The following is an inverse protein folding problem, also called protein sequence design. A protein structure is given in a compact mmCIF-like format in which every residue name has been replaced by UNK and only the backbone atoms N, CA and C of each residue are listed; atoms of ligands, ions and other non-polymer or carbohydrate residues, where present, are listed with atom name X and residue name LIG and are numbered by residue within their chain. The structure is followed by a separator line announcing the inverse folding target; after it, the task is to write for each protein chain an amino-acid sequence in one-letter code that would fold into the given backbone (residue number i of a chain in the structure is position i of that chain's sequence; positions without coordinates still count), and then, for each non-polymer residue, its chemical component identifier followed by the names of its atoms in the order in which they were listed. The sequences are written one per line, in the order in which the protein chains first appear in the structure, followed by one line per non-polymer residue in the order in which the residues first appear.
data_IF_898476246036
#
_entry.id   IF_898476246036
#
_cell.length_a   1.000
_cell.length_b   1.000
_cell.length_c   1.000
_cell.angle_alpha   90.00
_cell.angle_beta   90.00
_cell.angle_gamma   90.00
#
_symmetry.space_group_name_H-M   'P 1'
#
loop_
_entity.id
_entity.type
_entity.pdbx_description
1 polymer ?
#
# COMPACT_ATOMS: atom_id res chain seq x y z
N UNK A 1 -15.97 31.18 118.50
CA UNK A 1 -16.00 31.82 117.42
C UNK A 1 -15.28 31.19 116.44
N UNK A 2 -14.29 29.76 116.51
CA UNK A 2 -13.38 29.33 115.47
C UNK A 2 -13.56 28.28 114.48
N UNK A 3 -14.93 27.38 115.23
CA UNK A 3 -15.68 26.55 114.54
C UNK A 3 -16.57 26.58 113.04
N UNK A 4 -17.12 27.92 113.03
CA UNK A 4 -18.33 28.12 112.26
C UNK A 4 -17.34 28.29 110.88
N UNK A 5 -15.89 28.91 110.87
CA UNK A 5 -15.08 29.63 109.86
C UNK A 5 -14.56 28.88 109.29
N UNK A 6 -13.91 27.71 110.19
CA UNK A 6 -12.87 26.22 109.68
C UNK A 6 -14.25 26.06 108.94
N UNK A 7 -15.07 25.50 109.32
CA UNK A 7 -16.41 24.69 108.34
C UNK A 7 -16.95 25.79 107.25
N UNK A 8 -16.82 26.82 107.11
CA UNK A 8 -17.43 27.46 105.83
C UNK A 8 -15.90 27.49 105.09
N UNK A 9 -14.16 27.70 105.18
CA UNK A 9 -13.28 27.54 104.64
C UNK A 9 -13.16 26.03 104.19
N UNK A 10 -13.62 25.32 104.51
CA UNK A 10 -13.76 23.80 104.13
C UNK A 10 -14.78 23.09 103.11
N UNK A 11 -16.06 24.02 103.13
CA UNK A 11 -17.21 24.06 102.38
C UNK A 11 -16.60 24.61 101.09
N UNK A 12 -16.06 25.57 101.20
CA UNK A 12 -15.36 26.75 99.78
C UNK A 12 -14.06 25.92 98.87
N UNK A 13 -13.63 25.11 99.32
CA UNK A 13 -12.24 24.43 99.22
C UNK A 13 -13.43 23.24 98.31
N UNK A 14 -13.86 22.74 98.95
CA UNK A 14 -14.63 21.74 98.62
C UNK A 14 -15.99 21.75 97.44
N UNK A 15 -16.08 23.11 96.89
CA UNK A 15 -16.55 23.78 96.21
C UNK A 15 -16.20 24.06 95.04
N UNK A 16 -14.51 24.49 95.43
CA UNK A 16 -13.47 24.70 94.19
C UNK A 16 -12.84 22.99 93.83
N UNK A 17 -12.60 22.59 94.21
CA UNK A 17 -12.41 20.90 94.11
C UNK A 17 -13.49 20.43 93.01
N UNK A 18 -14.69 20.77 93.27
CA UNK A 18 -15.55 20.07 92.53
C UNK A 18 -15.79 20.79 91.21
N UNK A 19 -15.59 21.74 91.21
CA UNK A 19 -15.84 22.98 89.91
C UNK A 19 -14.96 22.60 89.01
N UNK A 20 -13.22 22.75 89.67
CA UNK A 20 -12.06 21.69 88.85
C UNK A 20 -11.94 20.24 88.36
N UNK A 21 -13.01 19.38 89.16
CA UNK A 21 -12.97 18.12 88.52
C UNK A 21 -14.56 17.90 87.37
N UNK A 22 -15.17 19.04 87.56
CA UNK A 22 -16.08 18.80 86.25
C UNK A 22 -15.18 20.19 85.13
N UNK A 23 -14.66 20.80 85.20
CA UNK A 23 -13.08 21.30 84.73
C UNK A 23 -12.62 20.42 83.53
N UNK A 24 -12.26 19.51 84.64
CA UNK A 24 -11.18 18.45 83.84
C UNK A 24 -11.62 17.10 83.55
N UNK A 25 -13.27 17.20 83.64
CA UNK A 25 -14.03 15.85 82.92
C UNK A 25 -14.10 16.75 81.24
N UNK A 26 -14.74 18.41 81.21
CA UNK A 26 -14.92 18.70 80.58
C UNK A 26 -13.51 18.98 79.63
N UNK A 27 -12.48 18.96 80.00
CA UNK A 27 -11.17 19.16 79.44
C UNK A 27 -10.89 17.70 78.63
N UNK A 28 -11.03 16.75 79.61
CA UNK A 28 -11.11 15.13 79.11
C UNK A 28 -12.44 14.69 78.22
N UNK A 29 -13.07 14.77 78.13
CA UNK A 29 -14.38 15.10 76.43
C UNK A 29 -13.67 16.50 75.30
N UNK A 30 -13.33 16.81 75.72
CA UNK A 30 -12.68 17.48 74.39
C UNK A 30 -11.74 17.56 74.17
N UNK A 31 -10.90 16.97 74.67
CA UNK A 31 -9.28 15.77 74.47
C UNK A 31 -10.06 14.44 73.13
N UNK A 32 -10.84 13.88 74.14
CA UNK A 32 -11.55 12.75 72.67
C UNK A 32 -11.50 13.25 71.62
N UNK A 33 -12.38 14.04 72.04
CA UNK A 33 -13.22 14.33 70.58
C UNK A 33 -12.23 15.20 69.65
N UNK A 34 -11.26 15.98 70.37
CA UNK A 34 -9.94 16.26 69.57
C UNK A 34 -9.49 14.84 68.78
N UNK A 35 -9.07 14.18 69.37
CA UNK A 35 -8.10 12.58 68.85
C UNK A 35 -9.22 12.38 67.99
N UNK A 36 -10.64 12.07 68.26
CA UNK A 36 -11.56 11.61 67.07
C UNK A 36 -11.24 12.70 65.90
N UNK A 37 -11.18 13.67 65.88
CA UNK A 37 -11.45 14.09 64.85
C UNK A 37 -10.11 14.53 64.03
N UNK A 38 -9.06 14.03 64.87
CA UNK A 38 -7.46 14.18 64.06
C UNK A 38 -7.38 12.84 63.62
N UNK A 39 -7.95 11.24 64.00
CA UNK A 39 -7.95 10.02 63.39
C UNK A 39 -8.83 10.60 62.15
N UNK A 40 -10.10 11.10 62.40
CA UNK A 40 -10.50 11.26 61.48
C UNK A 40 -10.15 12.24 60.05
N UNK A 41 -9.82 12.76 60.26
CA UNK A 41 -8.60 13.91 59.13
C UNK A 41 -7.57 12.87 58.38
N UNK A 42 -6.54 12.34 59.50
CA UNK A 42 -5.85 11.57 58.72
C UNK A 42 -6.25 10.64 57.88
N UNK A 43 -7.51 9.80 58.58
CA UNK A 43 -7.89 8.59 57.64
C UNK A 43 -8.30 9.37 56.20
N UNK A 44 -8.76 10.89 56.09
CA UNK A 44 -9.50 11.18 54.77
C UNK A 44 -8.40 11.84 53.99
N UNK A 45 -7.31 12.13 54.43
CA UNK A 45 -6.00 12.34 54.14
C UNK A 45 -5.17 10.86 53.40
N UNK A 46 -5.15 9.94 53.81
CA UNK A 46 -4.95 8.64 53.29
C UNK A 46 -5.91 7.99 52.33
N UNK A 47 -6.70 8.47 51.97
CA UNK A 47 -7.70 8.21 51.29
C UNK A 47 -7.54 9.64 49.71
N UNK A 48 -7.28 10.54 50.11
CA UNK A 48 -7.25 11.65 49.49
C UNK A 48 -5.57 10.94 48.50
N UNK A 49 -4.78 10.64 49.44
CA UNK A 49 -3.04 10.21 48.61
C UNK A 49 -3.37 8.95 48.30
N UNK A 50 -3.97 7.92 48.44
CA UNK A 50 -4.15 6.75 47.71
C UNK A 50 -5.11 6.88 45.98
N UNK A 51 -6.10 8.07 46.25
CA UNK A 51 -6.65 8.90 44.72
C UNK A 51 -6.13 9.24 43.99
N UNK A 52 -5.07 9.94 44.83
CA UNK A 52 -3.45 11.21 43.82
C UNK A 52 -2.74 9.39 43.39
N UNK A 53 -2.54 9.09 44.34
CA UNK A 53 -1.64 7.69 43.51
C UNK A 53 -2.31 7.09 42.39
N UNK A 54 -3.45 6.69 42.66
CA UNK A 54 -3.78 6.06 41.36
C UNK A 54 -4.29 7.45 40.23
N UNK A 55 -4.87 8.29 40.34
CA UNK A 55 -4.65 9.25 39.38
C UNK A 55 -3.26 9.38 38.50
N UNK A 56 -2.13 9.89 39.33
CA UNK A 56 -0.70 9.65 38.83
C UNK A 56 -0.68 8.54 38.22
N UNK A 57 -0.46 7.45 38.25
CA UNK A 57 -0.38 6.10 37.78
C UNK A 57 -1.25 6.00 36.44
N UNK A 58 -2.56 6.90 36.00
CA UNK A 58 -3.37 6.79 35.11
C UNK A 58 -3.07 7.80 33.94
N UNK A 59 -2.60 8.53 34.33
CA UNK A 59 -2.22 10.15 33.43
C UNK A 59 -1.44 9.51 32.15
N UNK A 60 -0.12 8.74 32.84
CA UNK A 60 0.46 7.93 31.30
C UNK A 60 0.47 7.22 30.58
N UNK A 61 -1.37 7.03 31.16
CA UNK A 61 -1.79 5.88 30.13
C UNK A 61 -3.61 6.67 29.21
N UNK A 62 -3.65 7.48 29.62
CA UNK A 62 -4.34 8.95 29.03
C UNK A 62 -3.06 9.84 28.24
N UNK A 63 -1.68 9.93 28.40
CA UNK A 63 -1.46 10.33 27.31
C UNK A 63 -0.49 9.56 26.24
N UNK A 64 -0.50 8.39 26.47
CA UNK A 64 -0.17 7.31 25.63
C UNK A 64 -1.52 7.07 24.54
N UNK A 65 -2.64 6.93 25.07
CA UNK A 65 -3.95 6.95 24.63
C UNK A 65 -4.08 8.12 23.45
N UNK A 66 -3.87 9.09 24.03
CA UNK A 66 -3.78 10.65 23.11
C UNK A 66 -3.02 10.56 22.25
N UNK A 67 -1.72 9.84 22.05
CA UNK A 67 -0.60 9.71 21.38
C UNK A 67 -1.41 9.10 20.11
N UNK A 68 -1.43 7.31 20.67
CA UNK A 68 -1.61 6.59 19.65
C UNK A 68 -3.00 6.84 18.84
N UNK A 69 -4.05 8.13 19.35
CA UNK A 69 -5.55 8.16 18.56
C UNK A 69 -4.85 9.28 18.02
N UNK A 70 -3.95 10.57 18.36
CA UNK A 70 -3.13 11.37 17.45
C UNK A 70 -2.44 11.15 16.25
N UNK A 71 -1.87 10.03 16.38
CA UNK A 71 -1.33 9.13 15.38
C UNK A 71 -2.20 8.70 14.77
N UNK A 72 -3.17 7.95 14.97
CA UNK A 72 -3.86 7.00 14.13
C UNK A 72 -5.06 7.99 13.36
N UNK A 73 -4.97 9.07 13.63
CA UNK A 73 -6.10 10.44 13.18
C UNK A 73 -5.37 10.80 11.50
N UNK A 74 -3.45 11.27 12.11
CA UNK A 74 -2.48 11.59 11.35
C UNK A 74 -2.40 10.88 10.03
N UNK A 75 -1.94 9.24 10.29
CA UNK A 75 -2.25 8.44 9.07
C UNK A 75 -3.24 7.88 8.52
N UNK A 76 -4.99 8.34 8.83
CA UNK A 76 -6.43 8.34 8.65
C UNK A 76 -6.11 9.59 7.49
N UNK A 77 -5.41 10.86 8.44
CA UNK A 77 -5.39 11.97 7.30
C UNK A 77 -4.90 12.09 5.90
N UNK A 78 -4.01 11.93 5.84
CA UNK A 78 -2.86 11.53 4.95
C UNK A 78 -3.02 10.51 3.88
N UNK A 79 -4.03 8.71 4.67
CA UNK A 79 -4.87 8.11 3.28
C UNK A 79 -5.92 8.76 2.67
N UNK A 80 -6.84 9.97 4.10
CA UNK A 80 -7.84 10.32 2.90
C UNK A 80 -7.34 11.33 1.40
N UNK A 81 -6.03 11.98 2.47
CA UNK A 81 -5.78 13.07 1.60
C UNK A 81 -5.21 12.21 -0.13
N UNK A 82 -4.54 11.37 0.10
CA UNK A 82 -4.00 10.20 -0.94
C UNK A 82 -4.97 9.49 -1.70
N UNK A 83 -6.07 9.21 -1.02
CA UNK A 83 -7.51 8.58 -2.27
C UNK A 83 -8.05 10.24 -2.46
N UNK A 84 -8.30 11.31 -2.11
CA UNK A 84 -8.63 12.15 -2.83
C UNK A 84 -7.67 12.95 -4.07
N UNK A 85 -6.66 12.62 -3.81
CA UNK A 85 -5.27 12.81 -4.84
C UNK A 85 -5.97 11.99 -6.04
N UNK A 86 -5.81 10.98 -5.49
CA UNK A 86 -6.14 9.55 -6.78
C UNK A 86 -7.23 9.79 -7.34
N UNK A 87 -8.62 10.33 -6.51
CA UNK A 87 -9.50 10.54 -7.35
C UNK A 87 -9.43 11.64 -8.21
N UNK A 88 -9.05 12.89 -7.85
CA UNK A 88 -8.99 14.38 -8.54
C UNK A 88 -8.43 13.97 -9.88
N UNK A 89 -7.65 13.08 -9.84
CA UNK A 89 -6.14 12.53 -10.76
C UNK A 89 -7.34 11.73 -12.05
N UNK A 90 -8.07 10.80 -11.72
CA UNK A 90 -9.19 9.76 -11.78
C UNK A 90 -10.32 10.67 -12.61
N UNK A 91 -10.47 12.05 -11.69
CA UNK A 91 -11.60 12.35 -12.57
C UNK A 91 -10.71 13.49 -13.73
N UNK A 92 -9.63 14.27 -13.71
CA UNK A 92 -9.33 15.10 -14.62
C UNK A 92 -8.80 14.18 -15.96
N UNK A 93 -8.48 12.41 -15.75
CA UNK A 93 -8.46 11.83 -16.77
C UNK A 93 -9.86 11.56 -17.54
N UNK A 94 -10.72 11.12 -16.75
CA UNK A 94 -12.05 10.94 -17.18
C UNK A 94 -12.65 12.55 -18.34
N UNK A 95 -12.22 13.45 -17.56
CA UNK A 95 -12.29 14.57 -18.41
C UNK A 95 -11.38 15.15 -19.66
N UNK A 96 -10.62 13.59 -20.31
CA UNK A 96 -10.02 14.14 -21.02
C UNK A 96 -8.46 14.44 -20.77
N UNK A 97 -7.75 14.90 -19.66
CA UNK A 97 -6.61 15.59 -19.30
C UNK A 97 -5.94 14.54 -19.34
N UNK A 98 -4.47 14.54 -20.70
CA UNK A 98 -3.55 13.26 -20.56
C UNK A 98 -2.33 13.69 -19.56
N UNK A 99 -2.50 14.25 -18.48
CA UNK A 99 -1.58 14.97 -17.92
C UNK A 99 -0.74 13.59 -16.73
N UNK A 100 0.57 13.08 -16.95
CA UNK A 100 0.64 11.65 -16.39
C UNK A 100 0.87 11.55 -14.62
N UNK A 101 0.04 10.97 -14.11
CA UNK A 101 0.01 10.76 -12.81
C UNK A 101 1.61 11.10 -11.94
N UNK A 102 1.62 11.70 -10.92
CA UNK A 102 2.89 11.88 -9.73
C UNK A 102 3.40 10.42 -9.31
N UNK A 103 4.99 10.70 -9.26
CA UNK A 103 5.48 9.64 -8.79
C UNK A 103 5.04 8.88 -7.54
N UNK A 104 4.91 9.90 -6.65
CA UNK A 104 4.75 9.24 -5.26
C UNK A 104 3.00 8.50 -5.42
N UNK A 105 2.17 9.33 -6.17
CA UNK A 105 0.75 8.68 -6.65
C UNK A 105 0.85 7.05 -7.24
N UNK A 106 1.71 7.02 -7.95
CA UNK A 106 1.83 5.96 -8.73
C UNK A 106 2.29 4.86 -7.96
N UNK A 107 3.52 5.10 -7.21
CA UNK A 107 4.09 4.37 -6.35
C UNK A 107 3.42 4.17 -5.09
N UNK A 108 2.31 4.56 -5.27
CA UNK A 108 1.00 4.58 -3.97
C UNK A 108 0.78 2.94 -3.79
N UNK A 109 0.59 1.94 -2.57
CA UNK A 109 0.55 0.41 -2.26
C UNK A 109 -1.22 0.11 -2.68
N UNK A 110 -1.81 1.59 -3.01
CA UNK A 110 -3.35 0.85 -3.18
C UNK A 110 -3.36 0.88 -4.77
N UNK A 111 -2.41 1.37 -5.33
CA UNK A 111 -2.37 1.60 -6.93
C UNK A 111 -2.38 0.10 -7.65
N UNK A 112 -0.73 -0.15 -6.34
CA UNK A 112 -0.57 -1.48 -6.76
C UNK A 112 -1.27 -2.57 -6.39
N UNK A 113 -2.02 -2.71 -5.62
CA UNK A 113 -3.11 -3.88 -5.13
C UNK A 113 -4.14 -3.32 -5.94
N UNK A 114 -4.82 -2.49 -6.61
CA UNK A 114 -5.35 -2.31 -7.69
C UNK A 114 -5.23 -2.92 -8.81
N UNK A 115 -3.98 -2.54 -9.31
CA UNK A 115 -3.60 -3.12 -10.78
C UNK A 115 -3.45 -4.96 -10.20
N UNK A 116 -3.07 -5.61 -9.65
CA UNK A 116 -2.76 -6.45 -9.23
C UNK A 116 -4.39 -7.45 -9.20
N UNK A 117 -5.43 -6.98 -8.37
CA UNK A 117 -6.76 -7.47 -8.39
C UNK A 117 -7.32 -7.22 -9.53
N UNK A 118 -6.83 -6.17 -11.05
CA UNK A 118 -7.67 -5.96 -11.46
C UNK A 118 -8.33 -7.33 -12.65
N UNK A 119 -9.70 -7.48 -12.40
CA UNK A 119 -10.58 -8.33 -13.18
C UNK A 119 -9.85 -9.20 -14.43
N UNK A 120 -10.25 -9.56 -15.34
CA UNK A 120 -9.69 -10.06 -16.90
C UNK A 120 -10.31 -8.90 -17.49
N UNK A 121 -9.54 -8.20 -18.80
CA UNK A 121 -9.81 -7.28 -19.34
C UNK A 121 -10.62 -7.75 -20.59
N UNK A 122 -12.26 -7.89 -20.77
CA UNK A 122 -13.01 -8.57 -21.55
C UNK A 122 -13.31 -8.08 -22.91
N UNK A 123 -13.46 -6.29 -23.01
CA UNK A 123 -13.76 -5.10 -23.50
C UNK A 123 -12.46 -5.09 -24.73
N UNK A 124 -11.25 -4.83 -23.73
CA UNK A 124 -10.40 -3.92 -24.65
C UNK A 124 -10.19 -4.21 -26.06
N UNK A 125 -9.93 -3.54 -26.77
CA UNK A 125 -9.45 -3.97 -28.48
C UNK A 125 -8.33 -3.69 -28.84
N UNK A 126 -7.25 -3.67 -27.71
CA UNK A 126 -5.93 -3.78 -27.80
C UNK A 126 -5.41 -4.92 -28.43
N UNK A 127 -4.63 -5.04 -29.21
CA UNK A 127 -4.55 -6.66 -29.84
C UNK A 127 -3.74 -7.16 -28.84
N UNK A 128 -2.27 -6.89 -28.51
CA UNK A 128 -2.06 -7.31 -27.19
C UNK A 128 -3.12 -8.27 -26.41
N UNK A 129 -4.06 -7.54 -25.87
CA UNK A 129 -4.82 -8.30 -24.62
C UNK A 129 -6.18 -8.86 -25.46
N UNK A 130 -6.56 -9.13 -27.00
CA UNK A 130 -7.00 -10.00 -27.92
C UNK A 130 -6.20 -10.62 -28.21
N UNK A 131 -5.05 -11.10 -28.92
CA UNK A 131 -4.12 -12.26 -29.08
C UNK A 131 -3.80 -13.20 -28.00
N UNK A 132 -3.66 -12.20 -26.65
CA UNK A 132 -3.83 -12.91 -25.61
C UNK A 132 -4.94 -14.13 -24.94
N UNK A 133 -6.04 -13.28 -24.96
CA UNK A 133 -7.51 -14.23 -24.50
C UNK A 133 -7.14 -15.41 -25.47
N UNK A 134 -7.26 -14.81 -26.47
CA UNK A 134 -7.44 -16.13 -27.61
C UNK A 134 -6.58 -17.34 -27.50
N UNK A 135 -5.22 -17.08 -27.37
CA UNK A 135 -4.00 -17.96 -26.58
C UNK A 135 -3.69 -18.54 -25.86
N UNK A 136 -4.52 -18.36 -24.66
CA UNK A 136 -4.20 -18.48 -23.80
C UNK A 136 -5.75 -19.79 -23.28
N UNK A 137 -6.56 -19.60 -23.89
CA UNK A 137 -7.63 -20.58 -24.36
C UNK A 137 -7.12 -21.91 -24.64
N UNK A 138 -6.03 -22.14 -25.32
CA UNK A 138 -5.37 -23.31 -25.95
C UNK A 138 -3.99 -23.82 -25.77
N UNK A 139 -3.59 -22.56 -24.34
CA UNK A 139 -2.64 -23.33 -23.77
C UNK A 139 -3.11 -24.26 -22.72
N UNK A 140 -2.05 -25.14 -21.99
CA UNK A 140 -2.43 -26.23 -21.66
C UNK A 140 -2.66 -25.69 -20.10
N UNK A 141 -3.22 -26.57 -19.03
CA UNK A 141 -3.38 -25.64 -17.72
C UNK A 141 -1.85 -25.61 -17.20
N UNK A 142 -0.77 -26.29 -17.12
CA UNK A 142 0.49 -26.23 -16.20
C UNK A 142 1.45 -25.36 -17.35
N UNK A 143 1.20 -25.27 -18.77
CA UNK A 143 2.01 -24.32 -19.21
C UNK A 143 1.58 -22.69 -18.89
N UNK A 144 0.25 -22.69 -18.87
CA UNK A 144 -0.16 -21.57 -17.95
C UNK A 144 -0.11 -20.78 -16.90
N UNK A 145 0.18 -22.02 -16.00
CA UNK A 145 0.28 -21.51 -14.94
C UNK A 145 1.85 -21.34 -14.76
N UNK A 146 2.39 -21.82 -15.50
CA UNK A 146 3.99 -21.14 -15.36
C UNK A 146 4.27 -19.57 -16.08
N UNK A 147 3.45 -19.48 -17.09
CA UNK A 147 2.99 -18.48 -17.96
C UNK A 147 2.65 -17.30 -16.83
N UNK A 148 1.90 -17.73 -15.72
CA UNK A 148 1.18 -16.95 -14.79
C UNK A 148 2.04 -16.59 -14.02
N UNK A 149 2.99 -17.03 -13.63
CA UNK A 149 4.74 -17.20 -12.14
C UNK A 149 5.05 -16.24 -12.82
N UNK A 150 5.38 -16.31 -14.31
CA UNK A 150 6.32 -15.42 -15.17
C UNK A 150 5.89 -13.72 -15.09
N UNK A 151 4.29 -14.02 -15.23
CA UNK A 151 3.89 -12.59 -15.45
C UNK A 151 3.36 -11.71 -13.89
N UNK A 152 3.66 -12.50 -13.10
CA UNK A 152 4.02 -11.95 -11.85
C UNK A 152 5.02 -11.85 -11.47
N UNK A 153 5.92 -12.05 -12.01
CA UNK A 153 7.47 -11.38 -11.69
C UNK A 153 7.60 -9.80 -12.07
N UNK A 154 7.69 -9.18 -11.45
CA UNK A 154 8.87 -7.53 -11.78
C UNK A 154 9.31 -7.72 -13.12
N UNK A 155 9.15 -6.86 -14.01
CA UNK A 155 10.46 -6.15 -15.12
C UNK A 155 11.71 -5.41 -14.63
N UNK A 156 12.37 -5.27 -14.59
CA UNK A 156 13.86 -4.57 -14.23
C UNK A 156 13.46 -3.24 -15.36
N UNK A 157 13.04 -3.67 -16.67
CA UNK A 157 12.77 -2.84 -18.21
C UNK A 157 11.51 -2.38 -17.88
N UNK A 158 10.29 -2.73 -17.46
CA UNK A 158 9.00 -2.19 -17.42
C UNK A 158 9.05 -0.91 -16.94
N UNK A 159 8.12 -0.21 -18.10
CA UNK A 159 7.95 1.33 -17.98
C UNK A 159 6.30 1.03 -17.12
N UNK A 160 5.94 2.28 -17.30
CA UNK A 160 4.37 2.60 -16.65
C UNK A 160 3.46 1.70 -17.51
N UNK A 161 3.82 1.43 -18.86
CA UNK A 161 2.55 1.56 -20.03
C UNK A 161 2.70 -0.62 -19.84
N UNK A 162 3.94 -0.80 -19.98
CA UNK A 162 4.02 -2.47 -20.12
C UNK A 162 3.88 -2.92 -18.77
N UNK A 163 4.37 -2.12 -17.50
CA UNK A 163 3.61 -3.15 -16.08
C UNK A 163 2.25 -2.92 -16.14
N UNK A 164 1.45 -2.31 -16.26
CA UNK A 164 -0.04 -2.35 -17.02
C UNK A 164 -0.52 -3.07 -17.45
N UNK A 165 0.14 -3.71 -19.04
CA UNK A 165 0.22 -4.53 -19.72
C UNK A 165 0.17 -5.80 -19.14
N UNK A 166 1.29 -5.75 -18.07
CA UNK A 166 1.68 -7.42 -17.88
C UNK A 166 0.85 -7.55 -17.02
N UNK A 167 0.21 -6.59 -16.14
CA UNK A 167 -0.94 -7.35 -14.96
C UNK A 167 -2.13 -7.75 -15.75
N UNK A 168 -2.14 -6.78 -16.82
CA UNK A 168 -3.79 -6.97 -17.61
C UNK A 168 -3.65 -8.40 -18.27
N UNK A 169 -2.89 -8.82 -18.71
CA UNK A 169 -2.13 -10.47 -19.44
C UNK A 169 -2.53 -11.54 -18.10
N UNK A 170 -2.29 -10.89 -16.87
CA UNK A 170 -2.02 -12.11 -15.91
C UNK A 170 -3.28 -12.45 -15.47
N UNK A 171 -3.97 -10.97 -15.60
CA UNK A 171 -5.74 -11.01 -14.92
C UNK A 171 -6.44 -12.29 -16.04
N UNK A 172 -6.11 -11.95 -17.40
CA UNK A 172 -6.63 -12.84 -18.26
C UNK A 172 -6.49 -14.54 -17.72
N UNK A 173 -4.86 -14.56 -18.21
CA UNK A 173 -4.50 -16.06 -17.21
C UNK A 173 -4.81 -16.43 -15.92
N UNK A 174 -5.04 -15.74 -14.86
CA UNK A 174 -5.87 -16.20 -13.79
C UNK A 174 -7.25 -16.31 -13.99
N UNK A 175 -7.84 -15.44 -14.67
CA UNK A 175 -9.33 -16.17 -15.36
C UNK A 175 -9.68 -17.22 -16.21
N UNK A 176 -9.09 -17.48 -16.89
CA UNK A 176 -8.62 -19.06 -17.54
C UNK A 176 -8.48 -19.70 -17.08
N UNK A 177 -7.37 -19.84 -15.96
CA UNK A 177 -6.87 -21.04 -14.46
C UNK A 177 -8.43 -21.19 -13.73
N UNK A 178 -8.63 -19.63 -13.12
CA UNK A 178 -9.83 -20.27 -12.46
C UNK A 178 -11.23 -20.88 -13.09
N UNK A 179 -11.22 -20.61 -14.17
CA UNK A 179 -12.45 -21.07 -14.74
C UNK A 179 -12.08 -22.93 -15.30
N UNK A 180 -10.98 -23.12 -15.12
CA UNK A 180 -10.07 -24.70 -14.95
C UNK A 180 -10.30 -25.44 -13.88
N UNK A 181 -10.59 -24.36 -12.88
CA UNK A 181 -10.39 -25.02 -11.36
C UNK A 181 -9.22 -24.94 -11.21
N UNK A 182 -7.81 -24.56 -11.42
CA UNK A 182 -6.51 -24.95 -11.24
C UNK A 182 -6.73 -23.97 -9.71
N UNK A 183 -5.21 -24.92 -9.00
CA UNK A 183 -4.71 -23.98 -8.23
C UNK A 183 -3.61 -22.63 -8.68
N UNK A 184 -4.30 -21.61 -7.75
CA UNK A 184 -3.69 -20.55 -7.92
C UNK A 184 -2.28 -20.16 -7.20
N UNK A 185 -0.93 -19.78 -8.66
CA UNK A 185 -0.17 -19.18 -7.74
C UNK A 185 -0.03 -17.66 -6.93
N UNK A 186 0.18 -17.43 -5.91
CA UNK A 186 0.27 -16.30 -4.78
C UNK A 186 0.45 -15.34 -5.65
N UNK A 187 -0.45 -14.51 -5.25
CA UNK A 187 -0.49 -13.00 -6.12
C UNK A 187 1.03 -12.51 -5.47
N UNK A 188 2.13 -11.17 -6.54
CA UNK A 188 2.43 -10.65 -5.92
C UNK A 188 2.21 -9.77 -4.75
N UNK A 189 3.91 -9.87 -4.37
CA UNK A 189 3.69 -8.28 -2.86
C UNK A 189 3.85 -7.06 -3.58
N UNK A 190 4.44 -6.45 -4.93
CA UNK A 190 4.67 -5.51 -5.67
C UNK A 190 4.49 -5.67 -7.02
N UNK A 191 3.99 -4.74 -7.67
CA UNK A 191 4.37 -4.93 -8.93
C UNK A 191 5.85 -4.17 -9.87
N UNK A 192 6.71 -3.84 -9.01
CA UNK A 192 8.29 -3.22 -9.35
C UNK A 192 9.36 -3.81 -8.89
N UNK A 193 10.21 -4.43 -9.91
CA UNK A 193 11.50 -4.82 -9.79
C UNK A 193 12.41 -3.92 -8.42
N UNK A 194 12.69 -4.97 -8.00
CA UNK A 194 13.61 -4.30 -6.64
C UNK A 194 15.23 -4.03 -7.40
N UNK A 195 15.41 -4.96 -7.87
CA UNK A 195 16.56 -4.72 -8.61
C UNK A 195 16.50 -4.17 -10.24
N UNK A 196 16.92 -2.81 -10.82
CA UNK A 196 16.89 -2.29 -11.62
C UNK A 196 18.32 -1.67 -12.11
N UNK A 197 19.14 -2.43 -11.82
CA UNK A 197 20.75 -2.43 -12.33
C UNK A 197 20.48 -2.48 -13.36
N UNK A 198 21.96 -1.70 -14.88
CA UNK A 198 22.05 -2.07 -15.90
C UNK A 198 22.03 -3.77 -15.90
N UNK A 199 22.43 -4.44 -15.10
CA UNK A 199 22.96 -5.31 -15.10
C UNK A 199 21.78 -6.74 -15.00
N UNK A 200 20.55 -6.51 -14.47
CA UNK A 200 19.13 -6.67 -14.37
C UNK A 200 18.78 -6.49 -15.57
N UNK A 201 18.97 -5.44 -16.50
CA UNK A 201 18.52 -4.66 -17.35
C UNK A 201 18.63 -5.27 -18.91
N UNK A 202 20.14 -6.01 -18.79
CA UNK A 202 20.51 -6.84 -19.58
C UNK A 202 20.11 -7.90 -19.40
N UNK A 203 20.51 -8.74 -18.58
CA UNK A 203 19.44 -9.96 -18.53
C UNK A 203 18.48 -10.05 -18.69
N UNK A 204 17.61 -9.09 -18.61
CA UNK A 204 16.07 -8.98 -18.96
C UNK A 204 16.17 -9.08 -20.72
N UNK A 205 17.04 -7.95 -21.10
CA UNK A 205 17.08 -8.08 -22.81
C UNK A 205 17.43 -8.84 -23.11
N UNK A 206 18.07 -9.94 -22.94
CA UNK A 206 18.57 -11.72 -23.58
C UNK A 206 17.80 -12.76 -23.45
N UNK A 207 16.73 -12.32 -22.21
CA UNK A 207 15.34 -13.16 -21.94
C UNK A 207 14.66 -12.91 -22.84
N UNK A 208 14.11 -11.84 -23.46
CA UNK A 208 13.09 -11.63 -24.01
C UNK A 208 13.73 -11.53 -25.79
N UNK A 209 15.21 -11.46 -26.20
CA UNK A 209 15.59 -11.54 -27.42
C UNK A 209 15.59 -13.67 -27.69
N UNK A 210 15.11 -14.17 -26.70
CA UNK A 210 15.46 -15.48 -26.57
C UNK A 210 13.85 -16.35 -27.08
N UNK A 211 13.15 -15.22 -26.34
CA UNK A 211 11.29 -15.63 -26.30
C UNK A 211 10.95 -15.04 -27.84
N UNK A 212 12.05 -14.34 -28.30
CA UNK A 212 11.50 -13.30 -29.91
C UNK A 212 11.89 -14.40 -31.08
N UNK A 213 13.23 -15.04 -30.74
CA UNK A 213 14.06 -15.31 -31.77
C UNK A 213 12.82 -17.47 -31.66
N UNK A 214 12.66 -17.85 -30.50
CA UNK A 214 11.89 -18.75 -31.01
C UNK A 214 10.59 -18.92 -31.06
N UNK A 215 10.30 -17.69 -31.55
CA UNK A 215 9.08 -17.54 -32.46
C UNK A 215 7.66 -17.79 -32.22
N UNK A 216 6.97 -18.25 -32.47
CA UNK A 216 5.48 -18.25 -32.62
C UNK A 216 5.22 -19.24 -31.72
N UNK A 217 5.02 -18.44 -30.16
CA UNK A 217 4.94 -19.41 -28.63
C UNK A 217 3.93 -18.80 -27.72
N UNK A 218 3.25 -19.67 -26.49
CA UNK A 218 2.53 -18.48 -25.80
C UNK A 218 3.13 -17.67 -25.19
N UNK A 219 4.88 -17.85 -25.10
CA UNK A 219 5.32 -17.30 -24.05
C UNK A 219 5.44 -15.50 -24.88
N UNK A 220 5.66 -15.47 -26.26
CA UNK A 220 5.70 -14.38 -27.06
C UNK A 220 4.89 -13.79 -26.90
N UNK A 221 3.31 -14.33 -26.71
CA UNK A 221 2.14 -13.40 -26.60
C UNK A 221 1.78 -13.17 -24.99
N UNK A 222 2.39 -14.02 -24.27
CA UNK A 222 2.11 -13.74 -22.88
C UNK A 222 3.38 -12.39 -22.40
N UNK A 223 4.03 -12.21 -22.83
CA UNK A 223 5.13 -10.79 -22.71
C UNK A 223 4.81 -9.45 -23.27
N UNK A 224 4.57 -8.80 -22.32
CA UNK A 224 4.00 -7.14 -22.32
C UNK A 224 5.36 -6.53 -22.93
N UNK A 225 6.51 -6.72 -23.10
CA UNK A 225 7.43 -6.27 -23.83
C UNK A 225 7.57 -6.19 -24.98
N UNK A 226 6.95 -7.62 -25.43
CA UNK A 226 7.25 -7.87 -26.94
C UNK A 226 6.01 -7.28 -27.46
N UNK A 227 5.16 -6.73 -27.38
CA UNK A 227 3.86 -6.35 -27.71
C UNK A 227 3.95 -5.41 -28.87
N UNK A 228 4.60 -4.30 -28.72
CA UNK A 228 4.94 -3.19 -29.43
C UNK A 228 5.84 -3.85 -30.64
N UNK A 229 6.72 -5.19 -30.70
CA UNK A 229 7.34 -5.81 -31.28
C UNK A 229 6.46 -6.77 -32.71
N UNK A 230 5.71 -7.30 -31.90
CA UNK A 230 4.59 -7.96 -32.17
C UNK A 230 3.65 -6.54 -33.08
N UNK A 231 3.34 -5.17 -32.63
CA UNK A 231 2.90 -4.96 -33.29
C UNK A 231 3.35 -4.33 -34.66
N UNK A 232 4.78 -4.16 -34.62
CA UNK A 232 5.42 -3.74 -35.53
C UNK A 232 5.23 -4.88 -36.78
N UNK A 233 5.25 -5.88 -36.65
CA UNK A 233 5.42 -7.30 -37.15
C UNK A 233 4.28 -7.02 -37.92
N UNK A 234 2.99 -7.07 -37.44
CA UNK A 234 1.77 -7.50 -38.27
C UNK A 234 1.56 -6.17 -38.80
N UNK A 235 2.28 -5.18 -38.81
CA UNK A 235 1.82 -4.11 -39.88
C UNK A 235 2.70 -4.02 -40.81
N UNK A 236 3.86 -4.77 -40.93
CA UNK A 236 4.41 -4.96 -41.76
C UNK A 236 3.68 -6.37 -42.70
N UNK A 237 3.25 -7.67 -42.67
CA UNK A 237 2.95 -8.10 -42.78
C UNK A 237 1.46 -7.57 -43.68
N UNK A 238 0.85 -6.73 -43.20
CA UNK A 238 -0.73 -6.35 -43.68
C UNK A 238 -0.34 -5.38 -44.74
N UNK A 239 0.86 -4.35 -44.85
CA UNK A 239 1.33 -3.48 -45.90
C UNK A 239 1.96 -4.89 -46.85
N UNK A 240 3.04 -5.95 -46.70
CA UNK A 240 3.64 -6.37 -47.48
C UNK A 240 2.78 -7.24 -48.33
N UNK A 241 0.96 -7.27 -48.20
CA UNK A 241 0.39 -8.44 -49.02
C UNK A 241 0.06 -8.02 -50.59
N UNK A 242 0.62 -6.78 -50.62
CA UNK A 242 0.90 -6.91 -52.20
C UNK A 242 1.90 -7.04 -52.75
N UNK A 243 3.16 -7.40 -51.99
CA UNK A 243 4.62 -7.96 -52.38
C UNK A 243 4.09 -9.45 -53.13
N UNK A 244 5.26 -9.76 -53.89
CA UNK A 244 5.32 -11.64 -54.04
C UNK A 244 6.07 -11.82 -52.75
N UNK A 245 5.91 -13.30 -52.19
CA UNK A 245 5.93 -14.32 -51.67
C UNK A 245 7.20 -14.29 -50.76
N UNK A 246 8.24 -14.49 -51.99
CA UNK A 246 9.65 -14.39 -51.62
C UNK A 246 10.49 -13.14 -50.88
N UNK A 247 9.81 -11.84 -51.38
CA UNK A 247 9.98 -10.94 -51.19
C UNK A 247 9.49 -10.25 -49.97
N UNK A 248 8.40 -10.59 -49.50
CA UNK A 248 7.77 -10.19 -48.31
C UNK A 248 8.53 -11.45 -46.81
N UNK A 249 8.16 -12.50 -47.64
CA UNK A 249 9.29 -13.60 -46.28
C UNK A 249 10.85 -13.01 -45.93
N UNK A 250 11.27 -12.99 -47.28
CA UNK A 250 12.53 -11.83 -46.92
C UNK A 250 12.69 -10.59 -46.18
N UNK A 251 11.76 -9.81 -46.54
CA UNK A 251 11.54 -8.29 -45.82
C UNK A 251 11.26 -9.06 -44.22
N UNK A 252 10.30 -9.65 -43.98
CA UNK A 252 9.70 -10.12 -42.28
C UNK A 252 11.35 -10.90 -41.74
N UNK A 253 12.16 -11.86 -42.39
CA UNK A 253 13.30 -12.12 -41.89
C UNK A 253 13.78 -10.93 -41.28
N UNK A 254 14.48 -9.94 -42.15
CA UNK A 254 15.23 -8.92 -42.08
C UNK A 254 14.13 -8.02 -41.10
N UNK A 255 13.40 -7.68 -40.96
CA UNK A 255 12.68 -7.29 -39.61
C UNK A 255 12.54 -7.75 -38.46
N UNK A 256 12.38 -9.43 -38.32
CA UNK A 256 12.45 -10.21 -37.46
C UNK A 256 14.14 -9.64 -36.68
N UNK A 257 15.41 -10.00 -37.79
CA UNK A 257 16.93 -9.72 -36.87
C UNK A 257 16.35 -8.07 -36.20
N UNK A 258 16.05 -7.16 -36.96
CA UNK A 258 16.17 -6.18 -36.70
C UNK A 258 15.46 -5.78 -35.30
N UNK A 259 14.74 -6.36 -35.39
CA UNK A 259 13.85 -6.28 -34.03
C UNK A 259 14.87 -7.39 -32.77
N UNK A 260 15.19 -8.22 -32.96
CA UNK A 260 16.33 -8.66 -32.21
C UNK A 260 17.27 -8.33 -31.84
N UNK A 261 18.22 -7.51 -33.05
CA UNK A 261 19.04 -6.79 -32.72
C UNK A 261 19.00 -5.37 -31.50
N UNK A 262 17.60 -4.62 -31.97
CA UNK A 262 16.92 -3.24 -30.96
C UNK A 262 16.67 -4.32 -29.61
N UNK A 263 15.82 -5.41 -29.60
CA UNK A 263 15.85 -6.12 -27.72
C UNK A 263 17.09 -6.51 -27.43
N UNK A 264 18.14 -6.79 -27.60
CA UNK A 264 19.51 -6.96 -27.52
C UNK A 264 20.17 -5.81 -26.60
N UNK A 265 19.71 -4.87 -27.08
CA UNK A 265 20.81 -3.25 -26.99
C UNK A 265 19.68 -2.43 -25.82
N UNK A 266 18.61 -3.17 -25.31
CA UNK A 266 17.49 -3.04 -24.57
C UNK A 266 16.16 -1.66 -24.91
N UNK A 267 16.12 -1.58 -26.09
CA UNK A 267 15.21 -1.10 -26.83
C UNK A 267 13.99 -1.59 -26.86
N UNK A 268 12.51 -1.02 -26.71
CA UNK A 268 11.30 -1.89 -26.97
C UNK A 268 10.58 -0.93 -28.24
N UNK A 269 10.66 -1.93 -29.37
CA UNK A 269 10.11 -0.84 -30.09
C UNK A 269 8.44 -0.63 -30.33
N UNK A 270 8.26 0.06 -30.43
CA UNK A 270 6.80 0.22 -30.55
C UNK A 270 6.11 1.14 -31.57
N UNK A 271 4.85 0.88 -32.57
CA UNK A 271 4.51 1.65 -33.15
C UNK A 271 4.15 3.00 -32.92
N UNK A 272 4.70 4.01 -32.81
CA UNK A 272 4.15 5.60 -32.60
C UNK A 272 2.55 5.17 -33.08
N UNK A 273 1.92 5.74 -31.45
CA UNK A 273 0.13 5.60 -31.41
C UNK A 273 0.20 7.48 -31.61
N UNK A 274 0.53 8.09 -32.18
CA UNK A 274 0.31 9.77 -32.42
C UNK A 274 1.14 10.19 -33.55
N UNK A 275 0.38 11.17 -34.55
CA UNK A 275 0.32 11.48 -35.71
C UNK A 275 1.57 13.05 -35.42
N UNK A 276 2.03 13.30 -33.65
CA UNK A 276 3.15 14.00 -34.18
C UNK A 276 4.56 13.71 -33.80
N UNK A 277 4.87 12.39 -34.18
CA UNK A 277 5.91 11.51 -34.39
C UNK A 277 6.19 10.89 -36.28
N UNK A 278 5.53 12.25 -36.94
CA UNK A 278 6.06 11.58 -38.72
C UNK A 278 7.30 11.82 -38.72
N UNK A 279 8.34 11.91 -37.86
CA UNK A 279 9.81 12.27 -38.22
C UNK A 279 10.51 10.61 -38.58
N UNK A 280 9.49 9.88 -37.72
CA UNK A 280 10.06 8.49 -37.76
C UNK A 280 9.42 7.40 -39.36
N UNK A 281 8.62 8.15 -40.19
CA UNK A 281 8.00 7.88 -41.10
C UNK A 281 9.36 8.18 -42.46
N UNK A 282 9.77 8.56 -42.15
CA UNK A 282 11.07 9.42 -43.34
C UNK A 282 11.94 8.92 -43.29
N UNK A 283 12.25 8.17 -42.02
CA UNK A 283 13.84 7.47 -42.44
C UNK A 283 14.03 6.46 -42.24
N UNK A 284 12.29 5.51 -42.47
CA UNK A 284 12.16 4.34 -42.98
C UNK A 284 12.32 3.83 -44.72
N UNK A 285 11.88 5.63 -45.12
CA UNK A 285 11.47 6.13 -46.46
C UNK A 285 13.05 6.05 -47.01
N UNK A 286 14.34 6.88 -46.30
CA UNK A 286 15.75 7.32 -46.86
C UNK A 286 16.57 6.12 -47.05
N UNK A 287 16.54 5.45 -46.56
CA UNK A 287 17.28 3.84 -46.26
C UNK A 287 16.73 2.46 -47.61
N UNK A 288 16.21 3.10 -48.57
CA UNK A 288 15.94 2.92 -49.82
C UNK A 288 16.33 3.04 -51.23
#
# INVERSE_FOLDING_TARGET
MSDVSQTAALAAILDALTLMQDQVEEIGERSKRLEANQADILARLETIDAAQAIATDLQPNLEHLASEVSETRGEMGEGFARVAQVAGWAHAAAAGNAAPLPADVLDDPLLELFVISQPADRTSTRRAIVDWREKARTVDTAALTALLISQYRPSPTDDRAGRRLRYKLAAITRDELERRGAVMPPLPRSTIAADRSAEAQRARSEALVEVWQAGEGAMLYAEPELAGAMDIMAAARREGVALPEQSLASGLAALHQTISDRLSVGDRPELASDPKNVGAREEILRDR
#
